data_IF_566182198846
#
_entry.id   IF_566182198846
#
_cell.length_a   1.000
_cell.length_b   1.000
_cell.length_c   1.000
_cell.angle_alpha   90.00
_cell.angle_beta   90.00
_cell.angle_gamma   90.00
#
_symmetry.space_group_name_H-M   'P 1'
#
loop_
_entity.id
_entity.type
_entity.pdbx_description
1 polymer ?
#
# COMPACT_ATOMS: atom_id res chain seq x y z
N UNK A 1 25.34 0.99 -46.16
CA UNK A 1 25.51 0.24 -44.73
C UNK A 1 24.86 1.05 -43.55
N UNK A 2 23.79 0.13 -42.89
CA UNK A 2 22.99 0.54 -42.08
C UNK A 2 23.70 -0.15 -40.77
N UNK A 3 23.98 0.94 -39.53
CA UNK A 3 24.20 0.49 -38.92
C UNK A 3 22.76 0.18 -37.63
N UNK A 4 22.80 -1.28 -37.50
CA UNK A 4 21.76 -1.43 -36.75
C UNK A 4 22.10 -1.34 -35.20
N UNK A 5 21.10 -0.22 -34.91
CA UNK A 5 21.44 -0.12 -33.39
C UNK A 5 20.48 -0.75 -32.74
N UNK A 6 21.52 -1.60 -31.73
CA UNK A 6 21.16 -2.65 -30.63
C UNK A 6 20.36 -1.89 -29.78
N UNK A 7 18.58 -2.73 -29.44
CA UNK A 7 17.91 -1.98 -28.65
C UNK A 7 18.99 -2.33 -27.38
N UNK A 8 18.43 -1.54 -26.50
CA UNK A 8 19.50 -1.84 -24.25
C UNK A 8 19.01 -2.80 -24.44
N UNK A 9 19.88 -3.78 -24.01
CA UNK A 9 19.71 -5.09 -23.01
C UNK A 9 19.21 -4.26 -21.53
N UNK A 10 17.67 -4.95 -21.44
CA UNK A 10 17.00 -4.18 -20.13
C UNK A 10 18.20 -5.12 -19.20
N UNK A 11 18.63 -4.20 -18.20
CA UNK A 11 19.64 -4.97 -16.93
C UNK A 11 18.36 -5.97 -16.43
N UNK A 12 19.02 -7.05 -15.88
CA UNK A 12 18.56 -8.06 -15.10
C UNK A 12 17.92 -7.28 -13.76
N UNK A 13 16.71 -7.27 -13.48
CA UNK A 13 16.16 -6.54 -12.37
C UNK A 13 15.22 -5.73 -12.47
N UNK A 14 15.29 -4.62 -13.23
CA UNK A 14 13.98 -3.72 -12.93
C UNK A 14 12.41 -4.64 -13.49
N UNK A 15 11.35 -4.21 -12.59
CA UNK A 15 10.45 -4.59 -12.46
C UNK A 15 9.70 -3.51 -13.67
N UNK A 16 8.89 -4.61 -14.35
CA UNK A 16 7.65 -3.92 -15.79
C UNK A 16 6.73 -2.89 -15.31
N UNK A 17 6.96 -1.78 -14.43
CA UNK A 17 6.22 -0.74 -14.04
C UNK A 17 5.60 0.33 -14.81
N UNK A 18 4.21 0.69 -15.14
CA UNK A 18 4.67 2.02 -15.35
C UNK A 18 3.13 2.76 -14.33
N UNK A 19 3.06 4.20 -14.89
CA UNK A 19 2.29 4.89 -13.23
C UNK A 19 0.94 4.95 -14.08
N UNK A 20 -0.18 4.53 -13.24
CA UNK A 20 -1.51 4.76 -13.53
C UNK A 20 -2.20 5.43 -12.71
N UNK A 21 -3.39 5.63 -12.87
CA UNK A 21 -4.32 6.75 -12.23
C UNK A 21 -3.39 8.26 -11.86
N UNK A 22 -4.09 8.77 -11.31
CA UNK A 22 -4.01 10.43 -10.51
C UNK A 22 -2.89 10.26 -9.07
N UNK A 23 -1.97 11.12 -8.70
CA UNK A 23 -1.25 11.25 -7.81
C UNK A 23 -1.67 11.76 -6.72
N UNK A 24 -1.75 11.03 -6.02
CA UNK A 24 -2.67 11.50 -4.35
C UNK A 24 -1.90 11.49 -3.20
N UNK A 25 -2.59 11.25 -2.37
CA UNK A 25 -2.58 10.64 -0.71
C UNK A 25 -2.65 9.97 0.33
N UNK A 26 -2.15 9.26 1.40
CA UNK A 26 -2.79 8.25 1.87
C UNK A 26 -3.46 9.07 3.02
N UNK A 27 -5.17 8.76 3.13
CA UNK A 27 -5.95 9.17 4.39
C UNK A 27 -7.03 8.24 4.54
N UNK A 28 -7.41 8.02 5.74
CA UNK A 28 -8.28 7.08 6.58
C UNK A 28 -9.55 8.10 7.01
N UNK A 29 -10.74 7.41 6.12
CA UNK A 29 -12.11 8.23 6.79
C UNK A 29 -12.55 7.28 7.87
N UNK A 30 -12.75 8.10 8.80
CA UNK A 30 -13.23 7.59 10.41
C UNK A 30 -14.07 7.39 10.32
N UNK A 31 -14.86 6.07 11.12
CA UNK A 31 -16.38 5.61 11.05
C UNK A 31 -16.75 6.00 12.16
N UNK A 32 -16.11 6.07 13.21
CA UNK A 32 -16.17 5.98 15.12
C UNK A 32 -16.58 7.27 15.44
N UNK A 33 -16.54 8.55 14.96
CA UNK A 33 -16.96 9.23 15.57
C UNK A 33 -18.75 9.99 15.04
N UNK A 34 -19.38 9.78 15.62
CA UNK A 34 -20.69 10.23 15.62
C UNK A 34 -21.09 11.99 15.08
N UNK A 35 -19.93 12.17 14.84
CA UNK A 35 -20.11 13.82 15.04
C UNK A 35 -19.07 14.49 13.69
N UNK A 36 -18.31 13.81 13.36
CA UNK A 36 -17.71 14.30 12.09
C UNK A 36 -17.04 13.46 10.93
N UNK A 37 -17.53 13.36 9.77
CA UNK A 37 -16.83 12.69 8.74
C UNK A 37 -15.41 13.10 8.53
N UNK A 38 -14.58 13.34 9.28
CA UNK A 38 -13.64 13.53 8.93
C UNK A 38 -12.20 12.61 8.17
N UNK A 39 -11.91 13.04 6.76
CA UNK A 39 -10.66 12.32 6.69
C UNK A 39 -9.09 12.31 7.81
N UNK A 40 -8.50 11.80 7.99
CA UNK A 40 -7.52 11.71 8.88
C UNK A 40 -6.18 11.46 7.78
N UNK A 41 -5.80 12.41 7.67
CA UNK A 41 -4.20 12.74 6.45
C UNK A 41 -2.83 12.31 6.72
N UNK A 42 -2.45 11.45 6.38
CA UNK A 42 -0.90 11.04 6.59
C UNK A 42 -0.32 11.53 6.35
N UNK A 43 1.34 11.37 6.40
CA UNK A 43 1.95 12.00 5.81
C UNK A 43 4.10 10.79 6.14
N UNK A 44 4.88 10.87 5.54
CA UNK A 44 5.98 10.59 5.37
C UNK A 44 7.20 11.02 6.68
N UNK A 45 7.12 11.27 8.04
CA UNK A 45 8.08 11.48 8.79
C UNK A 45 9.35 10.82 9.43
N UNK A 46 10.67 11.29 8.68
CA UNK A 46 11.92 10.34 8.54
C UNK A 46 11.46 8.75 8.49
N UNK A 47 11.03 8.96 6.86
CA UNK A 47 10.81 7.61 6.36
C UNK A 47 9.31 6.39 6.95
N UNK A 48 8.80 6.85 8.18
CA UNK A 48 7.42 6.48 8.69
C UNK A 48 6.33 6.82 8.52
N UNK A 49 5.27 6.03 7.94
CA UNK A 49 3.85 6.86 7.91
C UNK A 49 3.36 7.13 9.11
N UNK A 50 2.80 8.34 9.57
CA UNK A 50 2.16 9.37 10.67
C UNK A 50 1.09 9.77 10.16
N UNK A 51 0.03 10.02 11.11
CA UNK A 51 -0.78 11.14 11.16
C UNK A 51 -0.50 12.33 11.14
N UNK A 52 -0.52 13.21 10.04
CA UNK A 52 -0.48 14.66 9.93
C UNK A 52 -1.22 14.99 11.61
N UNK A 53 -0.61 16.45 12.18
CA UNK A 53 -1.11 17.00 13.63
C UNK A 53 -2.04 17.73 13.02
N UNK A 54 -2.62 17.90 12.08
CA UNK A 54 -4.25 18.48 11.71
C UNK A 54 -4.65 17.26 10.83
N UNK A 55 -6.11 17.07 11.52
CA UNK A 55 -6.83 16.19 10.90
C UNK A 55 -6.62 16.26 9.22
N UNK A 56 -6.68 18.23 8.45
CA UNK A 56 -6.54 18.15 7.25
C UNK A 56 -5.16 18.75 6.99
N UNK A 57 -4.55 18.50 7.72
CA UNK A 57 -3.27 18.83 7.49
C UNK A 57 -2.78 18.49 6.32
N UNK A 58 -1.81 19.24 5.21
CA UNK A 58 -1.86 18.88 3.97
C UNK A 58 -0.61 17.83 3.50
N UNK A 59 -0.21 16.27 3.42
CA UNK A 59 0.77 15.75 3.09
C UNK A 59 1.61 16.21 2.52
N UNK A 60 2.79 16.23 2.71
CA UNK A 60 3.98 16.83 1.76
C UNK A 60 4.45 15.87 0.86
N UNK A 61 4.37 14.43 0.89
CA UNK A 61 4.59 13.32 0.13
C UNK A 61 3.41 12.65 -0.84
N UNK A 62 3.50 13.40 -1.89
CA UNK A 62 2.62 12.79 -2.96
C UNK A 62 3.19 11.04 -3.25
N UNK A 63 1.62 10.55 -4.00
CA UNK A 63 2.06 9.26 -3.76
C UNK A 63 1.80 8.67 -5.42
N UNK A 64 2.24 7.97 -6.16
CA UNK A 64 1.74 7.80 -6.97
C UNK A 64 2.00 5.84 -7.20
N UNK A 65 0.82 5.23 -7.57
CA UNK A 65 0.72 4.09 -8.01
C UNK A 65 1.17 3.64 -9.45
N UNK A 66 1.85 2.65 -8.94
CA UNK A 66 2.40 1.67 -10.68
C UNK A 66 2.00 0.32 -10.86
N UNK A 67 1.04 0.22 -11.50
CA UNK A 67 0.96 -1.14 -12.14
C UNK A 67 2.20 -1.55 -12.43
N UNK A 68 2.51 -2.77 -12.09
CA UNK A 68 3.89 -3.71 -12.20
C UNK A 68 2.96 -5.16 -12.58
N UNK A 69 3.95 -5.63 -13.39
CA UNK A 69 3.83 -6.93 -14.35
C UNK A 69 4.36 -8.12 -12.64
N UNK A 70 3.79 -9.04 -12.16
CA UNK A 70 4.37 -9.51 -11.12
C UNK A 70 5.22 -10.94 -11.92
N UNK A 71 6.94 -10.14 -11.39
CA UNK A 71 7.97 -11.23 -11.66
C UNK A 71 7.29 -13.05 -11.29
N UNK A 72 6.60 -12.89 -10.47
CA UNK A 72 6.53 -14.57 -10.26
C UNK A 72 4.58 -14.41 -10.27
N UNK A 73 4.33 -16.13 -10.09
CA UNK A 73 2.82 -16.56 -9.81
C UNK A 73 2.57 -16.18 -8.71
N UNK A 74 3.28 -15.99 -7.73
CA UNK A 74 3.26 -15.76 -6.11
C UNK A 74 2.52 -14.43 -5.62
N UNK A 75 2.75 -13.20 -6.59
CA UNK A 75 2.26 -12.00 -7.30
C UNK A 75 0.99 -11.79 -7.53
N UNK A 76 -0.26 -10.89 -7.19
CA UNK A 76 -1.12 -10.75 -8.00
C UNK A 76 -0.73 -10.02 -8.98
N UNK A 77 -1.60 -10.17 -9.92
CA UNK A 77 -1.17 -9.49 -11.35
C UNK A 77 -2.84 -8.77 -11.44
N UNK A 78 -2.44 -7.85 -11.95
CA UNK A 78 -3.94 -6.81 -12.67
C UNK A 78 -4.76 -7.32 -12.99
N UNK A 79 -6.19 -6.62 -12.64
CA UNK A 79 -7.14 -7.83 -12.99
C UNK A 79 -8.36 -6.62 -13.49
N UNK A 80 -9.65 -6.62 -13.81
CA UNK A 80 -10.42 -5.53 -14.70
C UNK A 80 -11.02 -4.87 -13.17
N UNK A 81 -11.05 -5.14 -11.85
CA UNK A 81 -11.18 -4.34 -11.26
C UNK A 81 -10.18 -3.64 -9.98
N UNK A 82 -8.82 -4.04 -10.11
CA UNK A 82 -8.00 -3.69 -9.40
C UNK A 82 -6.80 -3.67 -10.25
N UNK A 83 -5.91 -2.93 -9.93
CA UNK A 83 -4.09 -2.56 -10.64
C UNK A 83 -3.50 -3.57 -9.06
N UNK A 84 -2.71 -3.96 -9.50
CA UNK A 84 -1.46 -4.73 -8.84
C UNK A 84 0.04 -4.43 -8.93
N UNK A 85 0.71 -3.60 -7.83
CA UNK A 85 1.86 -3.47 -8.24
C UNK A 85 2.65 -2.51 -6.84
N UNK A 86 3.17 -1.40 -7.08
CA UNK A 86 4.49 -0.45 -6.24
C UNK A 86 3.22 0.82 -5.86
N UNK A 87 3.48 1.17 -4.53
CA UNK A 87 3.26 2.86 -4.34
C UNK A 87 4.48 3.41 -4.30
N UNK A 88 4.51 4.15 -5.04
CA UNK A 88 5.52 4.85 -4.85
C UNK A 88 5.53 6.71 -4.47
N UNK A 89 6.68 7.26 -4.52
CA UNK A 89 6.57 8.86 -3.65
C UNK A 89 6.98 9.27 -5.36
N UNK A 90 5.85 10.23 -5.56
CA UNK A 90 5.87 11.13 -7.03
C UNK A 90 7.14 11.99 -7.72
N UNK A 91 7.36 12.63 -6.76
CA UNK A 91 8.54 13.16 -6.99
C UNK A 91 10.04 12.13 -6.72
N UNK A 92 10.15 11.25 -5.95
CA UNK A 92 11.04 10.62 -6.20
C UNK A 92 10.48 8.63 -6.00
N UNK A 93 10.47 8.52 -7.16
CA UNK A 93 9.97 7.47 -7.72
C UNK A 93 10.68 5.98 -7.73
N UNK A 94 11.83 6.12 -7.15
CA UNK A 94 12.85 5.19 -6.22
C UNK A 94 12.45 4.72 -5.25
N UNK A 95 11.67 5.62 -4.21
CA UNK A 95 10.99 5.22 -3.07
C UNK A 95 9.60 4.31 -2.61
N UNK A 96 9.47 3.36 -2.58
CA UNK A 96 8.41 2.38 -2.49
C UNK A 96 7.91 2.08 -1.04
N UNK A 97 6.54 2.82 -1.16
CA UNK A 97 5.74 2.43 0.36
C UNK A 97 6.40 0.83 0.54
N UNK A 98 6.39 0.59 2.37
CA UNK A 98 6.44 -0.51 2.29
C UNK A 98 5.80 -1.02 3.72
N UNK A 99 5.23 -2.38 3.87
CA UNK A 99 4.77 -2.25 5.41
C UNK A 99 6.26 -3.34 5.75
N UNK A 100 6.10 -3.63 6.89
CA UNK A 100 7.29 -4.54 7.68
C UNK A 100 6.45 -5.71 8.17
N UNK A 101 5.27 -6.29 7.80
CA UNK A 101 4.63 -7.24 8.10
C UNK A 101 3.51 -7.24 6.76
N UNK A 102 3.16 -8.75 6.83
CA UNK A 102 1.73 -9.20 5.72
C UNK A 102 0.82 -9.95 6.93
N UNK A 103 0.07 -10.08 6.28
CA UNK A 103 -1.28 -10.75 7.33
C UNK A 103 -1.35 -12.02 6.74
N UNK A 104 -1.87 -13.22 7.62
CA UNK A 104 -2.09 -14.44 7.63
C UNK A 104 -3.71 -14.96 8.12
N UNK A 105 -4.42 -15.76 7.38
CA UNK A 105 -5.69 -16.26 8.28
C UNK A 105 -5.28 -17.35 9.25
N UNK A 106 -5.52 -17.13 10.61
CA UNK A 106 -5.53 -18.15 11.52
C UNK A 106 -6.56 -19.77 11.43
N UNK A 107 -6.35 -20.25 12.29
CA UNK A 107 -7.22 -21.36 12.58
C UNK A 107 -8.74 -21.09 13.67
N UNK A 108 -8.21 -19.69 14.13
CA UNK A 108 -8.68 -19.04 15.16
C UNK A 108 -9.76 -18.34 15.21
N UNK A 109 -11.16 -18.34 15.69
CA UNK A 109 -12.04 -17.39 15.44
C UNK A 109 -11.38 -16.04 16.07
N UNK A 110 -11.88 -14.97 15.79
CA UNK A 110 -11.64 -13.47 15.86
C UNK A 110 -12.85 -13.28 16.68
N UNK A 111 -12.83 -12.40 17.91
CA UNK A 111 -13.18 -11.60 18.47
C UNK A 111 -15.00 -11.19 18.06
N UNK A 112 -15.46 -11.47 17.05
CA UNK A 112 -16.96 -11.48 16.66
C UNK A 112 -17.27 -12.79 15.82
N UNK A 113 -16.23 -13.86 16.24
CA UNK A 113 -17.13 -14.71 15.44
C UNK A 113 -17.04 -15.07 13.97
N UNK A 114 -15.95 -14.04 13.82
CA UNK A 114 -15.10 -13.96 12.27
C UNK A 114 -13.64 -14.66 12.56
N UNK A 115 -13.30 -15.12 10.87
CA UNK A 115 -11.93 -15.74 10.62
C UNK A 115 -10.93 -14.49 11.61
N UNK A 116 -9.76 -15.13 12.56
CA UNK A 116 -9.15 -14.53 13.27
C UNK A 116 -7.74 -14.22 11.68
N UNK A 117 -6.57 -13.33 12.08
CA UNK A 117 -5.82 -13.01 11.42
C UNK A 117 -4.73 -12.84 12.49
N UNK A 118 -3.52 -12.87 11.52
CA UNK A 118 -2.18 -12.41 12.94
C UNK A 118 -1.42 -11.87 11.91
N UNK A 119 -0.17 -11.33 12.48
CA UNK A 119 0.49 -10.37 11.32
C UNK A 119 1.98 -11.63 11.40
N UNK A 120 2.70 -11.49 10.21
CA UNK A 120 4.06 -12.32 9.73
C UNK A 120 4.95 -11.04 9.84
N UNK A 121 6.25 -11.22 10.63
CA UNK A 121 6.76 -12.36 11.08
C UNK A 121 6.13 -11.81 12.39
N UNK A 122 5.73 -13.18 13.31
CA UNK A 122 5.54 -12.46 14.72
C UNK A 122 6.52 -11.94 15.44
N UNK A 123 5.90 -11.23 16.51
CA UNK A 123 6.21 -10.14 17.16
C UNK A 123 6.91 -8.56 16.38
N UNK A 124 6.72 -8.81 15.03
CA UNK A 124 6.88 -7.16 14.61
C UNK A 124 5.69 -6.74 14.66
N UNK A 125 6.06 -5.30 15.19
CA UNK A 125 4.90 -4.17 15.11
C UNK A 125 4.76 -3.84 13.23
N UNK A 126 3.69 -4.22 13.17
CA UNK A 126 3.47 -3.73 11.78
C UNK A 126 3.52 -2.19 11.54
N UNK A 127 4.26 -1.55 10.70
CA UNK A 127 4.59 -0.66 10.08
C UNK A 127 4.75 -0.20 8.92
N UNK A 128 4.15 0.90 8.40
CA UNK A 128 4.48 1.52 7.01
C UNK A 128 5.04 2.80 6.81
N UNK A 129 6.53 2.36 5.86
CA UNK A 129 7.61 3.16 6.08
C UNK A 129 8.18 3.36 4.41
N UNK A 130 8.91 4.26 4.14
CA UNK A 130 9.43 4.85 2.62
C UNK A 130 10.54 4.00 2.63
N UNK A 131 11.23 2.74 1.56
CA UNK A 131 11.76 2.35 1.78
C UNK A 131 12.64 2.64 0.14
N UNK A 132 13.62 1.50 -0.27
CA UNK A 132 14.49 1.57 -1.80
C UNK A 132 13.11 0.55 -2.62
N UNK A 133 12.71 0.74 -3.88
CA UNK A 133 11.82 -0.22 -4.18
C UNK A 133 12.69 -1.20 -4.99
N UNK A 134 12.09 -2.71 -4.53
CA UNK A 134 13.10 -3.47 -4.69
C UNK A 134 12.39 -4.66 -5.70
N UNK A 135 12.90 -5.25 -5.97
CA UNK A 135 12.46 -6.66 -7.38
C UNK A 135 13.24 -7.70 -6.35
N UNK A 136 13.69 -8.08 -5.21
CA UNK A 136 13.44 -9.22 -4.44
C UNK A 136 12.53 -9.61 -3.85
N UNK A 137 12.15 -10.42 -4.76
CA UNK A 137 10.55 -11.57 -3.82
C UNK A 137 10.37 -11.15 -2.71
N UNK A 138 10.87 -11.80 -1.98
CA UNK A 138 10.70 -11.39 -0.34
C UNK A 138 10.44 -10.12 0.07
N UNK A 139 11.24 -8.61 -0.43
CA UNK A 139 10.71 -7.45 0.19
C UNK A 139 9.78 -6.93 -1.17
N UNK A 140 9.68 -7.53 -2.22
CA UNK A 140 8.26 -7.68 -3.04
C UNK A 140 6.48 -7.82 -2.33
N UNK A 141 6.77 -8.91 -1.40
CA UNK A 141 5.79 -9.31 -0.51
C UNK A 141 5.19 -8.08 -0.08
N UNK A 142 6.82 -7.15 0.84
CA UNK A 142 6.24 -5.57 1.51
C UNK A 142 5.88 -4.59 0.68
N UNK A 143 6.05 -4.49 -0.30
CA UNK A 143 5.87 -3.41 -1.38
C UNK A 143 4.48 -3.78 -2.36
N UNK A 144 3.68 -4.91 -2.10
CA UNK A 144 3.27 -5.24 -3.45
C UNK A 144 1.50 -4.87 -2.77
N UNK A 145 1.12 -3.65 -3.85
CA UNK A 145 -0.58 -3.09 -3.28
C UNK A 145 -1.29 -3.74 -4.54
N UNK A 146 -2.19 -3.93 -3.81
CA UNK A 146 -3.95 -3.63 -4.85
C UNK A 146 -4.07 -2.27 -4.62
N UNK A 147 -4.76 -1.63 -5.91
CA UNK A 147 -5.55 -0.47 -6.07
C UNK A 147 -6.86 -0.56 -6.28
N UNK A 148 -7.84 -0.08 -6.43
CA UNK A 148 -9.47 -0.27 -6.94
C UNK A 148 -9.29 1.05 -7.91
N UNK A 149 -9.60 0.48 -9.12
CA UNK A 149 -9.51 1.15 -9.84
C UNK A 149 -10.72 2.08 -10.05
N UNK A 150 -10.92 3.69 -10.04
CA UNK A 150 -11.92 4.51 -10.12
C UNK A 150 -12.79 4.12 -10.75
N UNK A 151 -13.96 4.90 -10.49
CA UNK A 151 -15.09 4.39 -11.25
C UNK A 151 -15.93 5.70 -11.30
N UNK A 152 -16.92 5.88 -11.91
CA UNK A 152 -17.34 6.96 -12.36
C UNK A 152 -18.59 7.26 -10.76
N UNK A 153 -18.36 6.00 -10.22
CA UNK A 153 -19.21 6.03 -8.58
C UNK A 153 -18.64 6.14 -7.72
N UNK A 154 -17.14 6.12 -7.80
CA UNK A 154 -15.92 6.17 -6.44
C UNK A 154 -15.17 6.38 -7.41
N UNK A 155 -14.45 7.91 -6.76
CA UNK A 155 -13.26 8.50 -6.99
C UNK A 155 -12.40 8.28 -5.88
N UNK A 156 -12.83 7.82 -5.05
CA UNK A 156 -11.67 7.14 -3.67
C UNK A 156 -10.98 5.62 -4.05
N UNK A 157 -9.90 5.52 -4.47
CA UNK A 157 -9.25 4.33 -4.65
C UNK A 157 -8.96 3.52 -3.18
N UNK A 158 -9.45 2.15 -3.24
CA UNK A 158 -9.24 1.79 -1.65
C UNK A 158 -7.64 0.99 -2.21
N UNK A 159 -6.92 1.45 -1.22
CA UNK A 159 -5.21 0.82 -1.26
C UNK A 159 -5.38 -0.31 -0.23
N UNK A 160 -4.85 -1.52 -0.54
CA UNK A 160 -5.37 -3.01 0.18
C UNK A 160 -3.19 -3.15 -0.55
N UNK A 161 -2.93 -3.47 1.21
CA UNK A 161 -1.91 -4.63 0.91
C UNK A 161 -2.08 -5.95 0.65
N UNK A 162 -1.43 -6.64 -0.37
CA UNK A 162 -1.83 -8.00 -0.63
C UNK A 162 -0.31 -8.83 -1.57
N UNK A 163 0.74 -8.80 -0.62
CA UNK A 163 1.60 -8.93 -0.79
C UNK A 163 1.46 -10.36 -1.90
N UNK A 164 2.04 -11.90 -1.20
CA UNK A 164 1.77 -12.71 -2.15
C UNK A 164 -0.06 -13.46 -2.53
N UNK A 165 -0.11 -13.79 -3.47
CA UNK A 165 -1.73 -14.03 -3.66
C UNK A 165 -2.33 -15.21 -2.20
N UNK A 166 -1.57 -16.04 -1.65
CA UNK A 166 -1.96 -16.80 -0.47
C UNK A 166 -1.77 -15.43 1.05
N UNK A 167 -1.40 -14.55 1.29
CA UNK A 167 -1.63 -13.64 1.88
C UNK A 167 -3.12 -13.14 2.16
N UNK A 168 -3.59 -12.89 3.35
CA UNK A 168 -5.23 -11.95 3.72
C UNK A 168 -4.83 -10.67 3.11
N UNK A 169 -5.62 -10.06 2.42
CA UNK A 169 -5.90 -8.82 2.37
C UNK A 169 -5.55 -7.81 3.63
N UNK A 170 -5.33 -6.78 3.98
CA UNK A 170 -4.64 -6.09 4.68
C UNK A 170 -4.88 -4.61 4.27
N UNK A 171 -6.02 -3.69 4.66
CA UNK A 171 -5.95 -2.58 4.43
C UNK A 171 -4.49 -2.05 4.50
N UNK A 172 -3.87 -0.91 3.97
CA UNK A 172 -2.53 -0.68 4.32
C UNK A 172 -2.44 0.58 5.70
N UNK A 173 -2.05 -0.18 6.56
CA UNK A 173 -1.56 0.48 7.72
C UNK A 173 -1.79 1.80 7.70
N UNK A 174 -2.51 2.32 8.18
CA UNK A 174 -1.89 4.03 8.76
C UNK A 174 -1.73 4.27 9.69
N UNK A 175 -0.63 4.20 10.37
CA UNK A 175 -0.15 4.77 11.66
C UNK A 175 0.27 3.41 12.61
N UNK A 176 1.07 3.89 13.46
CA UNK A 176 1.99 2.81 14.46
C UNK A 176 0.69 2.53 15.66
N UNK A 177 0.88 1.09 15.84
CA UNK A 177 0.03 0.25 16.89
C UNK A 177 -0.12 0.63 18.34
N UNK A 178 1.00 1.75 18.26
CA UNK A 178 1.26 2.43 19.65
C UNK A 178 -0.13 3.20 20.40
N UNK A 179 -0.51 3.90 18.94
CA UNK A 179 -1.30 5.00 19.20
C UNK A 179 -3.28 4.47 19.29
N UNK A 180 -2.78 2.85 19.76
CA UNK A 180 -4.62 2.63 19.72
C UNK A 180 -4.19 2.00 21.27
N UNK A 181 -4.89 3.13 22.30
CA UNK A 181 -5.39 2.89 23.52
C UNK A 181 -6.32 2.61 23.75
N UNK A 182 -7.04 2.35 22.66
CA UNK A 182 -7.80 1.11 22.82
C UNK A 182 -8.13 -0.08 21.56
N UNK A 183 -7.34 -0.74 22.05
CA UNK A 183 -7.27 -1.67 21.56
C UNK A 183 -8.33 -2.44 19.96
N UNK A 184 -6.99 -2.59 18.91
CA UNK A 184 -7.74 -3.55 17.41
C UNK A 184 -9.18 -2.18 16.53
N UNK A 185 -8.33 -1.42 16.35
CA UNK A 185 -8.78 -0.71 14.58
C UNK A 185 -7.78 -1.11 13.94
N UNK A 186 -7.72 -1.80 13.19
CA UNK A 186 -7.12 -1.75 11.48
C UNK A 186 -7.50 -0.82 10.68
N UNK A 187 -6.85 0.41 10.91
CA UNK A 187 -7.36 1.65 10.09
C UNK A 187 -6.98 1.31 8.28
N UNK A 188 -8.64 1.60 8.13
CA UNK A 188 -8.53 1.50 6.20
C UNK A 188 -7.76 2.69 5.91
N UNK A 189 -6.72 2.70 5.46
CA UNK A 189 -6.12 3.90 4.21
C UNK A 189 -7.02 3.86 3.07
N UNK A 190 -7.61 4.91 2.60
CA UNK A 190 -7.71 5.46 1.40
C UNK A 190 -6.93 5.85 0.53
N UNK A 191 -5.94 5.47 -0.58
CA UNK A 191 -5.58 7.01 -1.47
C UNK A 191 -6.82 8.03 -1.77
N UNK A 192 -6.65 8.91 -1.72
CA UNK A 192 -7.75 9.96 -2.03
C UNK A 192 -7.00 10.85 -3.55
N UNK A 193 -7.64 10.98 -4.29
CA UNK A 193 -7.53 11.99 -5.34
C UNK A 193 -7.44 13.68 -4.34
N UNK A 194 -7.09 14.52 -4.80
CA UNK A 194 -6.62 16.06 -4.71
C UNK A 194 -7.22 16.99 -4.67
#
# INVERSE_FOLDING_TARGET
>A
MGVAQAAPAHEKGELDCHPVGEVGIIATQSYWTNHYYGHQHYDFKESRLEPTEERKGKPKKKLQFYECKPPTSKLNGTTAQHWFGQLRVADEPTKCVTTTTWWVKTKDTGAYGGPGYTSRPEGKKTETTLKECSTSEETLRLQWFGMTRPSKKNVNAALVHKGYAEDEEAFAICGNEENTDEGKGSYFCRASDM
#
